data_IF_778052983795
#
_entry.id   IF_778052983795
#
_cell.length_a   1.000
_cell.length_b   1.000
_cell.length_c   1.000
_cell.angle_alpha   90.00
_cell.angle_beta   90.00
_cell.angle_gamma   90.00
#
_symmetry.space_group_name_H-M   'P 1'
#
loop_
_entity.id
_entity.type
_entity.pdbx_description
1 polymer ?
#
# COMPACT_ATOMS: atom_id res chain seq x y z
N UNK A 1 -27.08 -0.72 14.55
CA UNK A 1 -25.75 -1.63 14.03
C UNK A 1 -25.30 -1.43 12.72
N UNK A 2 -23.98 -0.84 12.76
CA UNK A 2 -23.22 -0.50 11.88
C UNK A 2 -22.38 -1.97 11.11
N UNK A 3 -22.36 -1.81 9.65
CA UNK A 3 -20.98 -2.77 9.41
C UNK A 3 -19.89 -2.48 9.66
N UNK A 4 -18.69 -3.50 10.55
CA UNK A 4 -17.76 -3.04 10.59
C UNK A 4 -17.06 -3.68 9.77
N UNK A 5 -15.66 -3.73 8.71
CA UNK A 5 -15.08 -4.23 7.54
C UNK A 5 -13.45 -3.89 8.61
N UNK A 6 -12.72 -4.73 8.83
CA UNK A 6 -11.20 -4.82 9.15
C UNK A 6 -10.37 -5.17 8.05
N UNK A 7 -9.48 -4.22 7.32
CA UNK A 7 -8.39 -4.73 5.96
C UNK A 7 -7.27 -4.83 6.41
N UNK A 8 -6.70 -5.83 6.44
CA UNK A 8 -4.97 -5.76 6.62
C UNK A 8 -4.24 -4.33 6.07
N UNK A 9 -3.67 -4.12 6.73
CA UNK A 9 -2.69 -3.28 5.65
C UNK A 9 -0.96 -3.77 5.48
N UNK A 10 -1.19 -5.27 5.90
CA UNK A 10 -0.13 -6.24 5.59
C UNK A 10 -0.19 -7.03 4.67
N UNK A 11 -1.56 -7.40 4.24
CA UNK A 11 -2.14 -8.03 3.60
C UNK A 11 -3.05 -8.43 2.21
N UNK A 12 -3.19 -6.40 2.35
CA UNK A 12 -4.19 -5.73 1.86
C UNK A 12 -5.43 -6.45 1.98
N UNK A 13 -5.63 -7.88 2.72
CA UNK A 13 -6.85 -8.31 2.38
C UNK A 13 -8.16 -8.22 3.44
N UNK A 14 -9.38 -8.78 3.15
CA UNK A 14 -10.33 -8.38 4.32
C UNK A 14 -10.45 -9.74 5.88
N UNK A 15 -9.78 -9.22 7.19
CA UNK A 15 -9.93 -10.08 8.05
C UNK A 15 -10.94 -10.44 8.61
N UNK A 16 -11.92 -9.68 9.03
CA UNK A 16 -12.77 -9.53 9.45
C UNK A 16 -14.27 -8.76 8.77
N UNK A 17 -15.69 -8.94 8.73
CA UNK A 17 -16.68 -8.49 8.15
C UNK A 17 -17.52 -8.39 9.59
N UNK A 18 -18.20 -7.84 10.49
CA UNK A 18 -19.50 -8.36 11.29
C UNK A 18 -19.79 -6.58 11.10
N UNK A 19 -21.52 -6.98 11.99
CA UNK A 19 -22.46 -6.12 12.52
C UNK A 19 -22.22 -5.90 14.17
N UNK A 20 -21.47 -6.56 14.70
CA UNK A 20 -21.39 -6.52 16.38
C UNK A 20 -20.67 -4.94 16.36
N UNK A 21 -20.86 -4.92 17.90
CA UNK A 21 -20.97 -3.44 18.31
C UNK A 21 -19.12 -3.44 18.73
N UNK A 22 -18.14 -4.18 18.55
CA UNK A 22 -17.15 -4.77 18.75
C UNK A 22 -16.60 -5.31 18.17
N UNK A 23 -15.04 -5.21 17.81
CA UNK A 23 -14.22 -5.47 16.83
C UNK A 23 -12.80 -5.79 17.45
N UNK A 24 -12.13 -6.97 17.23
CA UNK A 24 -10.25 -6.81 17.97
C UNK A 24 -9.46 -6.53 16.85
N UNK A 25 -8.47 -5.68 16.54
CA UNK A 25 -7.73 -5.84 15.92
C UNK A 25 -6.60 -6.59 16.30
N UNK A 26 -5.60 -7.56 15.49
CA UNK A 26 -4.40 -8.58 15.95
C UNK A 26 -3.09 -7.80 15.27
N UNK A 27 -3.35 -7.12 14.14
CA UNK A 27 -2.38 -6.62 13.54
C UNK A 27 -2.89 -5.21 12.83
N UNK A 28 -1.51 -4.32 11.99
CA UNK A 28 -1.94 -2.74 11.57
C UNK A 28 -3.32 -3.31 10.19
N UNK A 29 -4.00 -2.47 10.50
CA UNK A 29 -5.22 -2.66 9.75
C UNK A 29 -6.15 -1.36 9.41
N UNK A 30 -6.68 -0.98 8.32
CA UNK A 30 -7.42 0.19 7.79
C UNK A 30 -9.02 -0.38 8.43
N UNK A 31 -9.58 0.11 9.71
CA UNK A 31 -10.99 0.04 9.89
C UNK A 31 -12.39 0.67 9.45
N UNK A 32 -13.03 -0.15 8.35
CA UNK A 32 -14.21 0.74 8.00
C UNK A 32 -15.51 0.48 8.41
N UNK A 33 -16.15 1.44 8.63
CA UNK A 33 -17.63 1.59 9.23
C UNK A 33 -18.67 1.92 8.43
N UNK A 34 -19.40 1.65 8.36
CA UNK A 34 -20.28 1.64 7.70
C UNK A 34 -21.36 2.86 8.37
N UNK A 35 -21.34 3.92 8.30
CA UNK A 35 -21.92 5.03 9.11
C UNK A 35 -21.74 6.51 8.68
N UNK A 36 -22.43 7.66 8.48
CA UNK A 36 -22.36 8.55 8.17
C UNK A 36 -21.75 9.39 9.23
N UNK A 37 -20.86 10.37 8.88
CA UNK A 37 -20.24 11.48 9.72
C UNK A 37 -21.16 12.07 10.73
N UNK A 38 -22.14 12.80 10.18
CA UNK A 38 -23.56 13.21 10.95
C UNK A 38 -23.98 12.78 12.09
N UNK A 39 -24.40 10.88 11.90
CA UNK A 39 -24.58 10.28 12.90
C UNK A 39 -23.72 9.59 14.17
N UNK A 40 -22.60 10.10 14.15
CA UNK A 40 -21.91 10.25 15.13
C UNK A 40 -21.49 11.60 15.84
N UNK A 41 -21.11 11.06 17.16
CA UNK A 41 -21.88 12.16 18.49
C UNK A 41 -19.93 12.08 18.57
N UNK A 42 -19.33 11.19 19.00
CA UNK A 42 -17.96 11.31 19.79
C UNK A 42 -17.33 9.91 19.27
N UNK A 43 -15.68 10.54 19.18
CA UNK A 43 -15.05 9.30 18.85
C UNK A 43 -13.86 9.64 20.46
N UNK A 44 -13.83 8.94 21.03
CA UNK A 44 -12.59 8.53 22.04
C UNK A 44 -11.67 7.49 22.45
N UNK A 45 -10.86 7.67 22.72
CA UNK A 45 -10.12 6.53 22.97
C UNK A 45 -10.04 6.13 24.69
N UNK A 46 -9.83 5.20 24.98
CA UNK A 46 -10.06 4.29 25.95
C UNK A 46 -9.04 3.50 26.01
N UNK A 47 -8.01 3.51 27.03
CA UNK A 47 -6.74 2.92 27.17
C UNK A 47 -6.12 2.68 25.77
N UNK A 48 -6.43 1.29 24.93
CA UNK A 48 -5.93 1.00 23.92
C UNK A 48 -6.96 1.39 22.58
N UNK A 49 -8.01 1.78 23.12
CA UNK A 49 -9.37 1.15 22.31
C UNK A 49 -9.80 2.37 21.42
N UNK A 50 -10.23 2.56 20.41
CA UNK A 50 -10.95 3.56 19.92
C UNK A 50 -12.54 3.40 20.51
N UNK A 51 -13.39 3.99 21.21
CA UNK A 51 -14.92 4.29 21.33
C UNK A 51 -15.54 5.06 20.45
N UNK A 52 -16.31 4.58 19.65
CA UNK A 52 -17.51 5.91 19.08
C UNK A 52 -18.39 5.73 18.82
N UNK A 53 -19.02 6.59 19.73
CA UNK A 53 -20.56 7.23 19.75
C UNK A 53 -21.55 7.80 18.71
N UNK A 54 -22.21 7.20 18.79
CA UNK A 54 -23.58 7.57 17.79
C UNK A 54 -24.62 8.39 18.19
N UNK A 55 -25.25 8.88 17.92
CA UNK A 55 -26.36 10.05 18.21
C UNK A 55 -27.67 8.82 18.68
N UNK A 56 -27.46 7.96 18.17
CA UNK A 56 -28.76 6.86 18.59
C UNK A 56 -27.96 6.41 20.18
N UNK A 57 -27.34 6.48 20.38
CA UNK A 57 -26.79 5.55 21.87
C UNK A 57 -25.89 4.84 21.50
N UNK A 58 -25.87 4.01 20.18
CA UNK A 58 -25.15 2.87 19.89
C UNK A 58 -23.41 3.13 20.37
N UNK A 59 -22.68 1.75 20.53
CA UNK A 59 -21.47 2.44 20.76
C UNK A 59 -20.49 1.18 20.25
N UNK A 60 -19.95 1.71 19.14
CA UNK A 60 -18.82 0.59 18.41
C UNK A 60 -17.28 0.95 19.15
N UNK A 61 -17.07 -0.17 19.53
CA UNK A 61 -15.59 -0.45 19.86
C UNK A 61 -14.97 -1.05 19.15
N UNK A 62 -13.57 -0.15 18.50
CA UNK A 62 -12.44 -1.19 18.41
C UNK A 62 -11.27 -1.55 19.51
N UNK A 63 -11.26 -2.72 19.72
CA UNK A 63 -10.15 -3.05 20.49
C UNK A 63 -8.84 -3.20 20.36
N UNK A 64 -7.80 -2.95 20.75
CA UNK A 64 -6.78 -2.50 20.51
C UNK A 64 -6.54 -1.77 19.34
N UNK A 65 -7.19 -0.12 18.71
CA UNK A 65 -6.83 0.41 17.69
C UNK A 65 -5.69 1.16 17.89
N UNK A 66 -5.20 1.86 19.34
CA UNK A 66 -4.24 2.71 19.35
C UNK A 66 -3.10 1.51 20.08
N UNK A 67 -1.69 2.13 20.08
CA UNK A 67 -0.46 1.24 20.07
C UNK A 67 -0.20 1.66 21.94
N UNK A 68 -0.31 2.87 22.26
CA UNK A 68 -0.55 3.46 23.53
C UNK A 68 -1.74 4.05 23.83
N UNK A 69 -1.57 5.17 25.20
CA UNK A 69 -2.87 6.17 25.92
C UNK A 69 -3.24 7.64 25.03
N UNK A 70 -1.85 7.67 24.25
CA UNK A 70 -1.30 8.60 23.50
C UNK A 70 -1.89 9.10 22.10
N UNK A 71 -3.26 8.09 21.91
CA UNK A 71 -3.64 8.37 20.33
C UNK A 71 -2.66 7.70 18.66
N UNK A 72 -1.36 7.43 19.68
CA UNK A 72 -0.35 6.78 18.34
C UNK A 72 -1.09 5.45 18.31
N UNK A 73 -1.52 5.19 16.62
CA UNK A 73 -1.42 4.44 15.77
C UNK A 73 -1.36 3.57 14.56
N UNK A 74 -0.69 2.28 14.54
CA UNK A 74 -0.73 2.20 12.88
C UNK A 74 -1.87 2.03 12.41
N UNK A 75 -3.24 2.10 12.61
CA UNK A 75 -4.38 1.68 12.22
C UNK A 75 -5.00 2.64 11.54
N UNK A 76 -6.07 2.70 10.57
CA UNK A 76 -6.37 3.96 9.84
C UNK A 76 -8.05 3.80 10.18
N UNK A 77 -8.78 4.81 10.91
CA UNK A 77 -10.33 4.49 10.90
C UNK A 77 -11.12 5.17 9.75
N UNK A 78 -11.47 4.70 8.90
CA UNK A 78 -12.50 5.34 7.88
C UNK A 78 -14.03 4.79 8.05
N UNK A 79 -15.13 6.10 7.94
CA UNK A 79 -16.94 6.33 7.75
C UNK A 79 -16.93 5.76 5.93
N UNK A 80 -17.50 4.59 5.69
CA UNK A 80 -18.42 5.31 4.57
C UNK A 80 -19.95 5.47 4.81
N UNK A 81 -20.40 6.43 3.98
CA UNK A 81 -21.54 6.89 3.78
C UNK A 81 -22.46 5.83 2.89
N UNK A 82 -24.16 6.42 3.36
CA UNK A 82 -24.97 5.58 2.09
C UNK A 82 -24.57 5.73 0.91
N UNK A 83 -24.15 6.59 0.71
CA UNK A 83 -23.67 6.79 -1.03
C UNK A 83 -22.06 6.22 -1.17
N UNK A 84 -21.55 5.84 -0.59
CA UNK A 84 -20.36 4.89 -0.73
C UNK A 84 -19.11 6.15 -0.40
N UNK A 85 -19.18 7.32 -0.04
CA UNK A 85 -18.50 8.03 -0.21
C UNK A 85 -17.70 7.71 1.60
N UNK A 86 -16.48 7.30 1.27
CA UNK A 86 -15.43 7.70 2.22
C UNK A 86 -14.62 8.89 2.81
N UNK A 87 -14.52 8.72 4.22
CA UNK A 87 -13.98 9.89 5.01
C UNK A 87 -13.19 9.23 6.06
N UNK A 88 -11.70 9.78 5.77
CA UNK A 88 -10.53 9.12 6.59
C UNK A 88 -10.98 10.26 7.81
N UNK A 89 -11.04 9.38 9.23
CA UNK A 89 -10.30 10.19 10.45
C UNK A 89 -9.29 10.24 11.06
N UNK A 90 -8.49 11.10 11.22
CA UNK A 90 -7.54 11.79 11.38
C UNK A 90 -6.69 11.74 12.93
N UNK A 91 -6.22 11.16 13.62
CA UNK A 91 -6.15 11.54 14.76
C UNK A 91 -4.57 12.22 15.31
N UNK A 92 -3.78 12.03 13.99
CA UNK A 92 -2.61 13.07 14.44
C UNK A 92 -2.44 13.78 13.14
N UNK A 93 -1.99 15.27 13.38
CA UNK A 93 -1.17 15.76 12.00
C UNK A 93 -0.32 15.00 11.21
N UNK A 94 0.11 16.14 10.12
CA UNK A 94 0.85 15.61 9.22
C UNK A 94 2.69 15.38 9.49
N UNK A 95 2.90 15.41 11.05
CA UNK A 95 4.40 15.27 11.31
C UNK A 95 4.37 14.04 12.59
N UNK A 96 3.09 13.26 12.65
CA UNK A 96 2.54 12.64 13.61
C UNK A 96 2.51 12.56 14.85
N UNK A 97 2.14 14.24 15.18
CA UNK A 97 1.76 15.00 16.24
C UNK A 97 0.38 14.39 16.72
N UNK A 98 -0.05 14.47 17.74
CA UNK A 98 -1.43 14.52 18.20
C UNK A 98 -2.68 15.67 17.77
N UNK A 99 -3.64 15.64 17.45
CA UNK A 99 -4.18 16.53 17.51
C UNK A 99 -5.25 17.21 18.45
N UNK A 100 -5.51 17.93 18.67
CA UNK A 100 -6.19 18.49 20.02
C UNK A 100 -7.64 18.22 19.75
N UNK A 101 -7.93 17.68 18.08
CA UNK A 101 -9.39 18.10 17.83
C UNK A 101 -9.11 16.97 16.50
N UNK A 102 -10.16 16.34 16.47
CA UNK A 102 -10.22 14.78 15.53
C UNK A 102 -10.39 15.54 14.14
N UNK A 103 -9.34 15.53 13.04
CA UNK A 103 -9.87 16.07 12.06
C UNK A 103 -10.41 15.09 10.82
N UNK A 104 -11.18 15.07 9.45
CA UNK A 104 -11.85 15.19 8.44
C UNK A 104 -11.45 14.49 7.03
N UNK A 105 -10.71 13.94 6.35
CA UNK A 105 -10.81 14.29 4.92
C UNK A 105 -11.23 12.95 4.34
N UNK A 106 -11.93 13.79 3.34
CA UNK A 106 -12.60 13.07 2.08
C UNK A 106 -11.54 12.01 1.46
N UNK A 107 -11.87 10.86 0.95
CA UNK A 107 -10.91 10.03 -0.18
C UNK A 107 -11.81 9.30 -0.79
N UNK A 108 -10.92 9.19 -2.18
CA UNK A 108 -11.70 8.50 -2.79
C UNK A 108 -11.63 6.87 -3.02
N UNK A 109 -10.59 6.58 -1.90
CA UNK A 109 -9.82 4.97 -1.92
C UNK A 109 -9.26 4.76 -0.52
N UNK A 110 -9.69 3.17 -0.67
CA UNK A 110 -8.91 3.65 0.94
C UNK A 110 -7.44 2.36 0.56
N UNK A 111 -6.95 2.05 -0.45
CA UNK A 111 -5.65 1.85 -0.86
C UNK A 111 -4.57 2.60 -0.51
N UNK A 112 -4.69 3.94 -0.37
CA UNK A 112 -3.83 4.62 -0.10
C UNK A 112 -3.09 4.47 1.62
N UNK A 113 -4.10 4.10 2.34
CA UNK A 113 -4.14 3.86 3.84
C UNK A 113 -3.71 2.14 4.42
N UNK A 114 -3.70 1.75 3.12
CA UNK A 114 -2.98 0.23 3.80
C UNK A 114 -1.76 -0.05 3.54
N UNK A 115 -0.75 1.47 2.77
CA UNK A 115 0.85 1.09 2.66
C UNK A 115 1.11 2.14 4.01
N UNK A 116 2.25 1.55 4.94
CA UNK A 116 2.40 2.19 5.98
C UNK A 116 3.64 3.34 5.89
N UNK A 117 4.01 3.35 5.38
CA UNK A 117 5.19 4.91 5.08
C UNK A 117 4.94 5.84 4.96
N UNK A 118 5.50 6.57 6.45
CA UNK A 118 4.42 8.23 6.72
C UNK A 118 4.87 9.20 5.82
N UNK A 119 4.59 9.18 4.37
CA UNK A 119 4.38 10.57 4.37
C UNK A 119 2.99 11.10 3.81
N UNK A 120 2.69 12.09 5.14
CA UNK A 120 1.56 12.72 5.36
C UNK A 120 1.61 13.74 4.19
N UNK A 121 1.00 12.88 3.37
CA UNK A 121 -0.38 13.74 2.71
C UNK A 121 -0.99 13.29 1.35
N UNK A 122 -2.12 12.91 0.94
CA UNK A 122 -2.82 12.38 -0.31
C UNK A 122 -2.36 12.80 -1.70
N UNK A 123 -1.39 13.69 -1.15
CA UNK A 123 -0.74 14.34 -2.84
C UNK A 123 0.57 14.39 -2.88
N UNK A 124 1.44 13.21 -2.58
CA UNK A 124 2.80 13.41 -2.51
C UNK A 124 3.02 12.11 -3.86
N UNK A 125 1.86 11.79 -4.77
CA UNK A 125 2.52 10.90 -5.95
C UNK A 125 2.63 11.34 -7.05
N UNK A 126 2.71 12.68 -7.31
CA UNK A 126 2.99 13.60 -9.18
C UNK A 126 4.19 13.71 -9.14
N UNK A 127 4.82 13.56 -8.32
CA UNK A 127 6.64 13.94 -9.01
C UNK A 127 7.79 13.63 -7.96
N UNK A 128 8.74 12.82 -8.69
CA UNK A 128 10.08 12.63 -8.44
C UNK A 128 10.51 11.76 -9.71
N UNK A 129 11.29 12.74 -10.95
CA UNK A 129 12.08 12.24 -11.28
C UNK A 129 13.00 12.49 -10.18
N UNK A 130 14.60 11.50 -10.02
CA UNK A 130 15.19 11.74 -9.54
C UNK A 130 15.81 12.93 -9.75
N UNK A 131 16.70 13.52 -8.35
CA UNK A 131 17.73 14.39 -8.18
C UNK A 131 18.11 15.03 -6.99
N UNK A 132 19.13 14.47 -6.41
CA UNK A 132 20.08 15.24 -5.33
C UNK A 132 19.64 16.15 -4.65
N UNK A 133 18.99 15.91 -3.76
CA UNK A 133 19.58 16.57 -2.14
C UNK A 133 18.65 15.90 -0.91
N UNK A 134 19.52 14.67 -0.30
CA UNK A 134 19.55 13.76 0.88
C UNK A 134 17.81 14.27 1.49
N UNK A 135 17.55 13.19 1.92
CA UNK A 135 17.63 12.45 3.33
C UNK A 135 17.96 10.70 2.61
N UNK A 136 18.70 10.34 2.85
CA UNK A 136 19.19 8.82 2.71
C UNK A 136 19.56 8.11 4.26
N UNK A 137 19.07 6.61 4.13
CA UNK A 137 19.51 5.90 5.30
C UNK A 137 18.83 5.48 6.62
N UNK A 138 18.41 4.25 6.75
CA UNK A 138 19.03 3.19 6.95
C UNK A 138 18.52 1.53 6.70
N UNK A 139 19.25 0.79 5.53
CA UNK A 139 19.39 -0.82 6.06
C UNK A 139 19.90 -1.10 7.28
N UNK A 140 19.08 -1.88 8.27
CA UNK A 140 19.77 -3.20 8.91
C UNK A 140 18.84 -4.56 8.47
N UNK A 141 19.18 -4.95 8.49
CA UNK A 141 18.52 -6.94 8.61
C UNK A 141 18.29 -6.81 9.93
N UNK A 142 17.85 -7.98 10.74
CA UNK A 142 17.91 -9.13 10.97
C UNK A 142 16.57 -9.97 11.23
N UNK A 143 17.40 -11.12 10.88
CA UNK A 143 16.32 -12.27 10.61
C UNK A 143 16.21 -12.18 11.99
N UNK A 144 14.75 -12.95 12.39
CA UNK A 144 14.09 -14.34 12.36
C UNK A 144 12.48 -15.02 12.38
N UNK A 145 12.19 -16.23 11.64
CA UNK A 145 10.97 -16.02 11.03
C UNK A 145 10.76 -17.22 11.34
N UNK A 146 9.51 -17.75 12.39
CA UNK A 146 9.11 -19.14 12.47
C UNK A 146 7.18 -18.82 12.12
N UNK A 147 6.94 -19.25 10.85
CA UNK A 147 5.95 -19.73 10.60
C UNK A 147 6.20 -20.44 9.12
N UNK A 148 5.78 -21.65 9.70
CA UNK A 148 5.65 -22.78 8.32
C UNK A 148 4.10 -22.81 8.00
N UNK A 149 4.06 -22.33 6.50
CA UNK A 149 3.27 -22.62 5.61
C UNK A 149 3.83 -22.10 4.25
N UNK A 150 4.16 -23.20 3.50
CA UNK A 150 4.55 -22.50 2.00
C UNK A 150 3.04 -21.49 1.42
N UNK A 151 4.90 -20.51 1.31
CA UNK A 151 3.78 -19.40 0.53
C UNK A 151 3.95 -19.28 -0.95
N UNK A 152 3.07 -18.83 -1.79
CA UNK A 152 3.09 -18.24 -3.26
C UNK A 152 3.91 -17.39 -3.01
N UNK A 153 5.58 -17.56 -3.78
CA UNK A 153 6.33 -16.45 -3.61
C UNK A 153 5.76 -15.24 -4.34
N UNK A 154 5.67 -13.78 -3.69
CA UNK A 154 5.06 -12.92 -3.65
C UNK A 154 6.39 -11.81 -3.65
N UNK A 155 7.34 -12.38 -3.28
CA UNK A 155 8.50 -11.29 -3.61
C UNK A 155 8.77 -10.94 -5.34
N UNK A 156 8.44 -9.58 -5.53
CA UNK A 156 8.57 -9.38 -6.74
C UNK A 156 10.16 -9.91 -7.71
N UNK A 157 10.31 -10.15 -8.33
CA UNK A 157 11.54 -10.91 -9.01
C UNK A 157 12.17 -8.93 -9.18
N UNK A 158 13.54 -9.26 -8.72
CA UNK A 158 14.05 -8.11 -8.95
C UNK A 158 14.58 -7.35 -9.84
N UNK A 159 14.47 -5.94 -10.14
CA UNK A 159 14.71 -5.63 -11.32
C UNK A 159 15.79 -5.55 -12.23
N UNK A 160 15.62 -5.90 -13.32
CA UNK A 160 16.48 -6.70 -14.38
C UNK A 160 17.22 -5.67 -13.99
N UNK A 161 18.81 -6.18 -13.93
CA UNK A 161 19.97 -4.69 -13.98
C UNK A 161 20.70 -5.42 -15.14
N UNK A 162 22.29 -4.55 -15.49
CA UNK A 162 22.77 -4.71 -16.83
C UNK A 162 22.05 -4.99 -18.23
N UNK A 163 21.27 -4.06 -18.39
CA UNK A 163 20.12 -3.94 -19.56
C UNK A 163 20.89 -2.98 -20.62
N UNK A 164 21.23 -3.97 -21.92
CA UNK A 164 21.33 -3.28 -22.91
C UNK A 164 20.40 -3.46 -24.24
N UNK A 165 20.68 -1.98 -24.98
CA UNK A 165 19.90 -2.74 -26.19
C UNK A 165 20.83 -2.88 -26.90
N UNK A 166 20.70 -3.37 -28.55
CA UNK A 166 21.94 -4.06 -29.53
C UNK A 166 22.08 -2.82 -30.09
N UNK A 167 23.05 -2.54 -30.61
CA UNK A 167 23.26 -0.97 -31.77
C UNK A 167 22.19 -1.15 -32.77
N UNK A 168 21.80 -2.11 -33.08
CA UNK A 168 20.58 -1.92 -34.50
C UNK A 168 19.47 -1.81 -33.40
N UNK A 169 19.01 -1.63 -32.31
CA UNK A 169 17.97 -1.42 -31.49
C UNK A 169 16.69 -2.60 -31.67
N UNK A 170 17.13 -3.64 -32.19
CA UNK A 170 16.21 -4.68 -32.64
C UNK A 170 16.13 -5.78 -31.33
N UNK A 171 17.45 -5.72 -30.40
CA UNK A 171 17.27 -6.77 -29.25
C UNK A 171 17.80 -6.02 -28.04
N UNK A 172 17.06 -6.38 -26.98
CA UNK A 172 16.96 -6.32 -25.14
C UNK A 172 17.75 -7.31 -24.56
N UNK A 173 19.17 -6.97 -24.16
CA UNK A 173 19.75 -8.22 -23.54
C UNK A 173 19.40 -7.58 -21.68
N UNK A 174 19.75 -8.44 -21.11
CA UNK A 174 20.09 -8.21 -19.52
C UNK A 174 20.15 -9.15 -18.36
N UNK A 175 19.84 -8.86 -17.50
CA UNK A 175 19.91 -9.86 -16.13
C UNK A 175 18.97 -9.56 -15.24
N UNK A 176 17.78 -11.45 -15.22
CA UNK A 176 16.62 -10.94 -14.51
C UNK A 176 16.97 -12.40 -13.59
N UNK A 177 15.80 -12.71 -12.49
CA UNK A 177 16.01 -13.76 -11.76
C UNK A 177 15.31 -14.72 -12.94
N UNK A 178 16.24 -16.11 -12.93
CA UNK A 178 15.79 -16.90 -13.99
C UNK A 178 14.53 -17.66 -13.69
N UNK A 179 14.38 -17.70 -14.74
CA UNK A 179 12.66 -18.55 -14.83
C UNK A 179 11.35 -17.29 -14.87
N UNK A 180 11.86 -16.02 -14.82
CA UNK A 180 10.54 -14.97 -14.77
C UNK A 180 10.52 -14.81 -16.29
N UNK A 181 8.94 -14.49 -16.38
CA UNK A 181 9.00 -13.31 -17.46
C UNK A 181 9.27 -12.12 -17.63
N UNK A 182 10.22 -11.62 -18.74
CA UNK A 182 10.20 -10.78 -19.16
C UNK A 182 9.93 -9.87 -19.72
N UNK A 183 8.84 -8.31 -19.67
CA UNK A 183 8.41 -7.39 -20.34
C UNK A 183 8.76 -6.18 -20.49
N UNK A 184 8.74 -6.10 -21.51
CA UNK A 184 9.80 -4.96 -22.32
C UNK A 184 8.66 -3.63 -22.86
N UNK A 185 8.51 -2.25 -22.50
CA UNK A 185 7.23 -1.19 -22.43
C UNK A 185 7.93 -0.30 -22.98
N UNK A 186 7.29 0.34 -24.06
CA UNK A 186 8.02 1.52 -24.57
C UNK A 186 7.52 3.17 -23.51
N UNK A 187 7.48 4.08 -23.35
CA UNK A 187 7.15 5.17 -22.79
C UNK A 187 5.82 5.72 -22.35
N UNK A 188 4.93 5.01 -23.42
CA UNK A 188 3.00 4.83 -23.50
C UNK A 188 3.05 3.94 -22.89
N UNK A 189 3.69 2.87 -22.17
CA UNK A 189 3.44 1.77 -21.23
C UNK A 189 2.60 0.85 -22.32
N UNK A 190 3.04 0.39 -23.71
CA UNK A 190 2.44 -0.43 -24.56
C UNK A 190 3.84 -1.51 -24.83
N UNK A 191 3.54 -2.90 -24.58
CA UNK A 191 4.31 -3.83 -24.40
C UNK A 191 4.90 -3.75 -26.07
N UNK A 192 6.54 -3.79 -25.87
CA UNK A 192 7.00 -3.66 -27.35
C UNK A 192 7.98 -5.06 -27.51
N UNK A 193 7.85 -5.93 -26.46
CA UNK A 193 8.91 -7.30 -26.74
C UNK A 193 8.84 -8.38 -25.49
N UNK A 194 8.58 -9.18 -25.62
CA UNK A 194 8.45 -10.33 -24.40
C UNK A 194 9.82 -11.44 -24.06
N UNK A 195 9.99 -11.93 -23.19
CA UNK A 195 10.91 -13.02 -23.16
C UNK A 195 11.16 -13.95 -21.56
N UNK A 196 11.73 -14.53 -21.71
CA UNK A 196 12.18 -15.33 -20.08
C UNK A 196 13.86 -15.11 -20.23
N UNK A 197 13.93 -15.11 -18.72
CA UNK A 197 14.91 -15.19 -17.70
C UNK A 197 15.27 -16.91 -18.01
N UNK A 198 16.86 -16.99 -18.52
CA UNK A 198 17.23 -18.28 -19.18
C UNK A 198 17.87 -18.66 -17.36
N UNK A 199 18.31 -20.09 -16.82
CA UNK A 199 18.38 -20.53 -15.93
C UNK A 199 20.07 -20.14 -15.48
N UNK A 200 20.46 -19.15 -16.09
CA UNK A 200 22.08 -18.59 -15.94
C UNK A 200 21.54 -17.46 -15.54
N UNK A 201 20.77 -16.54 -15.63
CA UNK A 201 20.36 -15.24 -14.90
C UNK A 201 20.23 -14.98 -16.18
N UNK A 202 20.40 -14.82 -17.22
CA UNK A 202 20.30 -13.71 -18.66
C UNK A 202 18.94 -14.00 -19.28
N UNK A 203 18.97 -12.77 -19.92
CA UNK A 203 17.70 -12.87 -20.86
C UNK A 203 18.23 -11.98 -22.33
N UNK A 204 17.42 -12.44 -23.14
CA UNK A 204 17.92 -11.89 -24.30
C UNK A 204 16.14 -11.70 -25.28
N UNK A 205 16.07 -10.53 -25.68
CA UNK A 205 14.75 -10.38 -25.98
C UNK A 205 14.20 -9.14 -27.33
N UNK A 206 13.54 -10.11 -28.24
CA UNK A 206 14.16 -9.48 -29.60
C UNK A 206 12.36 -8.87 -29.55
N UNK A 207 12.57 -7.51 -30.02
CA UNK A 207 11.46 -6.19 -30.09
C UNK A 207 10.62 -6.74 -31.55
N UNK A 208 9.88 -6.18 -31.16
CA UNK A 208 8.95 -6.07 -32.63
C UNK A 208 8.91 -5.04 -33.46
N UNK A 209 9.46 -3.94 -32.70
CA UNK A 209 10.04 -2.51 -33.36
C UNK A 209 11.03 -2.11 -33.06
N UNK A 210 12.06 -2.06 -33.91
CA UNK A 210 13.80 -1.47 -33.60
C UNK A 210 13.50 0.09 -32.93
N UNK A 211 14.08 0.37 -31.79
CA UNK A 211 14.62 0.89 -31.10
C UNK A 211 15.81 2.06 -32.02
N UNK A 212 15.06 3.36 -32.50
CA UNK A 212 15.91 3.84 -33.33
C UNK A 212 16.30 5.08 -33.37
N UNK A 213 15.38 5.82 -32.41
CA UNK A 213 15.35 7.06 -31.70
C UNK A 213 16.14 7.72 -30.95
N UNK A 214 16.09 6.65 -29.85
CA UNK A 214 16.85 6.96 -28.75
C UNK A 214 15.68 6.93 -27.35
N UNK A 215 14.43 6.07 -27.65
CA UNK A 215 13.77 5.70 -27.19
C UNK A 215 13.42 5.15 -25.88
N UNK A 216 13.00 5.86 -24.44
CA UNK A 216 12.91 5.13 -23.40
C UNK A 216 12.19 3.87 -23.48
N UNK A 217 12.88 2.77 -22.94
CA UNK A 217 12.14 1.38 -22.64
C UNK A 217 11.92 1.19 -20.56
N UNK A 218 10.85 0.62 -20.75
CA UNK A 218 10.57 0.09 -19.03
C UNK A 218 10.83 -1.68 -19.11
N UNK A 219 12.20 -2.17 -18.80
CA UNK A 219 12.11 -3.71 -18.54
C UNK A 219 11.61 -4.38 -17.12
N UNK A 220 10.41 -4.44 -17.31
CA UNK A 220 9.82 -5.43 -16.00
C UNK A 220 10.03 -7.08 -16.30
N UNK A 221 10.17 -7.52 -15.01
CA UNK A 221 10.14 -8.89 -14.77
C UNK A 221 8.90 -9.40 -13.77
N UNK A 222 8.13 -10.39 -14.05
CA UNK A 222 6.90 -11.02 -13.70
C UNK A 222 7.47 -12.52 -13.20
N UNK A 223 6.97 -13.37 -12.14
CA UNK A 223 6.56 -14.92 -11.72
C UNK A 223 5.53 -14.99 -12.51
#
# INVERSE_FOLDING_TARGET
MSEIRVVSKESHETLETTTKDTVSISEASVVLIKVNKDDVSEIKQDGRNAIITLKNGEQIVIVNFFKGGDYSTDNSLVFEDNEHKLLWVQFTDSNGALLENITFSYIDKIEPLLYHDGVASPWAWLSVPLTAAGILWWANNDDDKSSSTQPKDTTPPAAPTDVAVSEDGTTVTGKGEPGTKVIIKDEDGNVIGEGTVKPDGTFEVELDEPLTNGEEITVGLED
#
